data_IF_102303687675
#
_entry.id   IF_102303687675
#
_cell.length_a   1.000
_cell.length_b   1.000
_cell.length_c   1.000
_cell.angle_alpha   90.00
_cell.angle_beta   90.00
_cell.angle_gamma   90.00
#
_symmetry.space_group_name_H-M   'P 1'
#
loop_
_entity.id
_entity.type
_entity.pdbx_description
1 polymer ?
#
# COMPACT_ATOMS: atom_id res chain seq x y z
N UNK A 1 10.62 3.44 9.56
CA UNK A 1 9.85 3.75 10.49
C UNK A 1 9.51 1.83 11.24
N UNK A 2 8.32 2.04 11.91
CA UNK A 2 7.66 0.70 12.06
C UNK A 2 6.52 0.65 10.76
N UNK A 3 6.80 -0.79 10.45
CA UNK A 3 5.78 -1.67 9.10
C UNK A 3 4.55 -0.70 9.40
N UNK A 4 3.72 -1.01 10.67
CA UNK A 4 2.43 -0.35 10.68
C UNK A 4 1.52 1.32 10.76
N UNK A 5 3.55 1.70 10.63
CA UNK A 5 3.07 3.43 10.55
C UNK A 5 3.18 3.45 9.01
N UNK A 6 4.18 2.74 7.97
CA UNK A 6 3.83 2.52 6.92
C UNK A 6 2.92 2.49 6.21
N UNK A 7 2.62 1.48 6.73
CA UNK A 7 0.24 0.88 6.19
C UNK A 7 -0.64 2.01 6.73
N UNK A 8 -0.36 2.61 8.15
CA UNK A 8 -1.34 3.19 7.94
C UNK A 8 -1.51 5.26 7.36
N UNK A 9 0.04 5.58 7.42
CA UNK A 9 0.55 6.56 6.76
C UNK A 9 -0.12 6.04 4.99
N UNK A 10 0.30 4.88 4.09
CA UNK A 10 0.23 4.87 2.97
C UNK A 10 -1.72 4.71 3.27
N UNK A 11 -2.37 4.61 3.52
CA UNK A 11 -4.07 4.36 3.39
C UNK A 11 -4.34 5.79 3.33
N UNK A 12 -3.72 6.29 4.81
CA UNK A 12 -4.28 7.91 5.02
C UNK A 12 -3.95 8.74 3.51
N UNK A 13 -2.45 8.54 3.00
CA UNK A 13 -1.74 9.41 1.61
C UNK A 13 -3.06 9.15 0.31
N UNK A 14 -2.99 7.78 0.19
CA UNK A 14 -3.79 7.02 -1.01
C UNK A 14 -4.74 8.28 -0.53
N UNK A 15 -5.62 8.12 0.08
CA UNK A 15 -7.34 8.16 0.77
C UNK A 15 -7.07 10.36 0.47
N UNK A 16 -6.09 10.68 0.75
CA UNK A 16 -6.06 12.24 0.80
C UNK A 16 -5.86 12.14 -0.95
N UNK A 17 -4.63 11.97 -1.71
CA UNK A 17 -4.77 11.77 -3.17
C UNK A 17 -5.74 11.80 -4.24
N UNK A 18 -5.92 10.06 -3.60
CA UNK A 18 -6.81 9.66 -4.82
C UNK A 18 -7.83 10.19 -4.99
N UNK A 19 -8.61 10.46 -3.74
CA UNK A 19 -10.12 10.63 -3.19
C UNK A 19 -11.31 10.05 -4.14
N UNK A 20 -11.74 8.87 -3.82
CA UNK A 20 -12.10 7.70 -4.27
C UNK A 20 -13.61 8.28 -4.22
N UNK A 21 -14.28 7.80 -5.91
CA UNK A 21 -15.57 7.96 -6.13
C UNK A 21 -16.56 7.47 -5.57
N UNK A 22 -16.93 5.83 -5.67
CA UNK A 22 -17.14 4.79 -5.67
C UNK A 22 -16.92 3.85 -4.38
N UNK A 23 -17.93 3.34 -3.90
CA UNK A 23 -17.45 2.85 -2.74
C UNK A 23 -16.18 1.33 -3.09
N UNK A 24 -15.96 0.81 -4.05
CA UNK A 24 -14.87 -0.18 -4.88
C UNK A 24 -14.05 0.26 -4.55
N UNK A 25 -13.67 1.79 -4.99
CA UNK A 25 -12.71 2.25 -5.06
C UNK A 25 -11.98 3.16 -3.64
N UNK A 26 -13.23 2.93 -2.44
CA UNK A 26 -12.58 3.15 -1.31
C UNK A 26 -12.14 2.06 -0.77
N UNK A 27 -13.00 1.28 -0.98
CA UNK A 27 -12.32 -0.11 -0.39
C UNK A 27 -10.66 -0.57 -0.69
N UNK A 28 -11.16 -1.05 -2.11
CA UNK A 28 -10.11 -1.56 -2.42
C UNK A 28 -8.77 -0.71 -2.89
N UNK A 29 -8.76 0.63 -2.85
CA UNK A 29 -8.01 2.02 -3.48
C UNK A 29 -7.54 1.95 -2.01
N UNK A 30 -7.91 2.18 -0.56
CA UNK A 30 -7.32 2.19 0.82
C UNK A 30 -6.70 1.14 1.26
N UNK A 31 -7.22 -0.50 0.94
CA UNK A 31 -5.94 -1.84 0.73
C UNK A 31 -5.14 -1.70 0.43
N UNK A 32 -4.94 -1.44 -0.92
CA UNK A 32 -3.92 -1.33 -1.85
C UNK A 32 -3.01 -0.46 -1.55
N UNK A 33 -2.99 1.33 -1.10
CA UNK A 33 -2.32 2.51 -0.54
C UNK A 33 -1.42 1.81 0.81
N UNK A 34 -2.23 1.00 1.59
CA UNK A 34 -1.78 0.44 3.21
C UNK A 34 -0.73 -0.40 2.93
N UNK A 35 -1.64 -1.32 1.57
CA UNK A 35 0.10 -2.40 1.09
C UNK A 35 1.09 -1.91 0.51
N UNK A 36 0.95 -0.92 -0.41
CA UNK A 36 1.97 0.07 -1.49
C UNK A 36 2.87 0.72 0.26
N UNK A 37 2.52 0.85 0.74
CA UNK A 37 2.67 1.59 2.13
C UNK A 37 3.83 0.45 2.55
N UNK A 38 3.74 -0.94 2.79
CA UNK A 38 4.74 -2.01 3.51
C UNK A 38 5.25 -2.38 2.62
N UNK A 39 4.90 -2.73 1.16
CA UNK A 39 6.08 -3.66 -0.20
C UNK A 39 7.58 -3.70 0.41
N UNK A 40 7.97 -2.18 0.36
CA UNK A 40 9.19 -1.93 0.52
C UNK A 40 10.02 -2.27 1.65
N UNK A 41 9.24 -2.70 2.69
CA UNK A 41 10.10 -3.73 4.04
C UNK A 41 9.87 -5.30 3.35
N UNK A 42 9.84 -5.76 2.65
CA UNK A 42 9.68 -7.47 2.41
C UNK A 42 11.46 -7.27 2.36
N UNK A 43 12.79 -6.58 2.37
CA UNK A 43 13.76 -6.40 2.09
C UNK A 43 14.19 -6.72 3.57
N UNK A 44 14.00 -6.90 4.21
CA UNK A 44 14.01 -6.15 5.71
C UNK A 44 14.51 -8.21 6.31
N UNK A 45 15.75 -8.52 5.72
CA UNK A 45 16.65 -9.80 5.86
C UNK A 45 16.37 -9.40 7.52
N UNK A 46 15.57 -10.65 8.57
CA UNK A 46 16.44 -10.74 10.21
C UNK A 46 16.23 -12.44 10.28
N UNK A 47 17.43 -12.46 10.76
CA UNK A 47 17.69 -14.32 11.69
C UNK A 47 16.62 -14.88 12.27
N UNK A 48 15.40 -14.43 12.07
CA UNK A 48 13.99 -15.40 12.72
C UNK A 48 13.12 -15.25 11.32
N UNK A 49 13.56 -15.33 10.17
CA UNK A 49 12.71 -14.92 8.83
C UNK A 49 11.66 -15.10 8.82
N UNK A 50 11.34 -16.73 9.34
CA UNK A 50 10.54 -17.28 8.72
C UNK A 50 9.14 -16.73 9.73
N UNK A 51 9.28 -15.79 10.64
CA UNK A 51 8.16 -15.86 11.58
C UNK A 51 7.42 -14.56 11.13
N UNK A 52 8.40 -13.26 10.39
CA UNK A 52 7.93 -12.18 9.81
C UNK A 52 7.40 -11.73 8.41
N UNK A 53 8.14 -13.21 7.93
CA UNK A 53 7.59 -13.47 6.28
C UNK A 53 6.17 -13.81 6.11
N UNK A 54 6.10 -14.94 7.02
CA UNK A 54 4.45 -15.35 7.30
C UNK A 54 3.58 -14.57 8.12
N UNK A 55 4.04 -13.56 8.92
CA UNK A 55 3.36 -11.81 9.61
C UNK A 55 2.32 -11.59 7.68
N UNK A 56 4.17 -11.01 7.03
CA UNK A 56 3.71 -10.31 6.23
C UNK A 56 2.93 -10.48 4.84
N UNK A 57 2.28 -12.07 4.85
CA UNK A 57 1.95 -12.54 4.06
C UNK A 57 0.58 -13.26 4.48
N UNK A 58 1.08 -12.99 5.73
CA UNK A 58 -0.45 -13.15 6.25
C UNK A 58 -1.58 -11.67 6.37
N UNK A 59 -0.77 -10.95 6.61
CA UNK A 59 -1.36 -9.69 6.73
C UNK A 59 -1.68 -8.97 5.17
N UNK A 60 -0.88 -9.19 4.28
CA UNK A 60 -1.50 -9.21 2.63
C UNK A 60 -2.49 -10.76 2.23
N UNK A 61 -2.40 -11.85 3.18
CA UNK A 61 -3.78 -12.53 2.75
C UNK A 61 -4.82 -12.51 3.71
N UNK A 62 -4.59 -11.34 4.77
CA UNK A 62 -6.20 -10.93 5.61
C UNK A 62 -6.42 -9.64 5.13
N UNK A 63 -5.90 -8.95 4.28
CA UNK A 63 -6.16 -7.91 3.34
C UNK A 63 -6.84 -8.62 2.24
N UNK A 64 -6.60 -9.58 1.62
CA UNK A 64 -6.98 -9.91 0.17
C UNK A 64 -8.16 -10.59 0.99
N UNK A 65 -8.30 -11.25 1.59
CA UNK A 65 -9.44 -11.59 2.19
C UNK A 65 -10.48 -10.94 2.87
N UNK A 66 -10.23 -9.72 3.78
CA UNK A 66 -11.23 -8.92 3.63
C UNK A 66 -11.61 -8.24 2.64
N UNK A 67 -11.07 -8.18 1.57
CA UNK A 67 -11.67 -7.17 0.49
C UNK A 67 -12.69 -8.37 -0.21
N UNK A 68 -12.06 -9.75 0.17
CA UNK A 68 -13.55 -10.62 -1.01
C UNK A 68 -14.60 -10.45 0.11
N UNK A 69 -14.74 -10.43 1.08
CA UNK A 69 -15.49 -10.84 2.23
C UNK A 69 -16.16 -9.54 1.80
N UNK A 70 -15.51 -8.54 1.80
CA UNK A 70 -15.70 -6.86 1.52
C UNK A 70 -17.16 -6.78 0.39
N UNK A 71 -16.32 -7.41 -0.53
CA UNK A 71 -17.22 -7.86 -1.73
C UNK A 71 -18.39 -8.66 -2.06
N UNK A 72 -18.43 -9.68 -1.39
CA UNK A 72 -19.01 -11.05 -1.38
C UNK A 72 -20.59 -10.23 -0.26
N UNK A 73 -19.92 -9.64 0.95
CA UNK A 73 -20.81 -9.67 2.04
C UNK A 73 -22.35 -7.90 1.47
N UNK A 74 -21.27 -6.90 1.04
CA UNK A 74 -21.63 -5.58 1.12
C UNK A 74 -22.25 -5.20 -0.55
N UNK A 75 -21.47 -6.39 -1.81
CA UNK A 75 -21.58 -6.41 -3.15
C UNK A 75 -21.21 -5.13 -3.51
N UNK A 76 -19.81 -4.91 -3.52
CA UNK A 76 -19.38 -3.76 -3.47
C UNK A 76 -19.00 -3.39 -5.04
N UNK A 77 -18.79 -4.49 -5.86
CA UNK A 77 -18.18 -4.29 -7.29
C UNK A 77 -16.79 -4.87 -7.67
N UNK A 78 -16.37 -4.98 -6.60
CA UNK A 78 -14.80 -5.29 -6.90
C UNK A 78 -14.65 -6.19 -8.06
N UNK A 79 -15.22 -7.50 -7.78
CA UNK A 79 -15.20 -8.17 -8.74
C UNK A 79 -15.62 -8.26 -10.60
N UNK A 80 -16.85 -7.22 -10.39
CA UNK A 80 -17.58 -7.01 -11.41
C UNK A 80 -16.26 -5.86 -12.37
N UNK A 81 -15.86 -5.12 -11.55
CA UNK A 81 -14.59 -3.95 -11.79
C UNK A 81 -13.39 -4.64 -12.15
N UNK A 82 -13.06 -5.59 -11.79
CA UNK A 82 -11.77 -6.55 -12.15
C UNK A 82 -11.75 -7.46 -13.26
N UNK A 83 -13.05 -8.05 -13.64
CA UNK A 83 -13.62 -8.42 -14.60
C UNK A 83 -14.47 -7.96 -15.92
N UNK A 84 -14.51 -6.25 -15.85
CA UNK A 84 -15.01 -5.92 -17.25
C UNK A 84 -14.23 -5.64 -17.98
N UNK A 85 -12.67 -5.57 -18.16
CA UNK A 85 -11.87 -5.40 -19.34
C UNK A 85 -10.51 -6.47 -19.06
N UNK A 86 -10.27 -7.60 -18.34
CA UNK A 86 -9.09 -7.77 -18.05
C UNK A 86 -9.58 -9.48 -18.81
N UNK A 87 -8.26 -9.67 -19.68
CA UNK A 87 -7.74 -10.66 -20.06
C UNK A 87 -7.25 -11.25 -18.93
N UNK A 88 -7.09 -12.59 -18.43
CA UNK A 88 -6.48 -14.02 -16.90
C UNK A 88 -5.12 -13.69 -17.16
N UNK A 89 -4.98 -14.02 -18.93
CA UNK A 89 -3.24 -14.30 -18.98
C UNK A 89 -2.67 -13.06 -18.94
N UNK A 90 -3.23 -11.49 -18.93
CA UNK A 90 -2.44 -10.34 -18.33
C UNK A 90 -2.70 -10.51 -17.00
N UNK A 91 -3.64 -10.54 -16.08
CA UNK A 91 -3.50 -10.41 -14.91
C UNK A 91 -2.60 -11.59 -14.12
N UNK A 92 -2.42 -12.71 -14.53
CA UNK A 92 -1.41 -13.83 -14.54
C UNK A 92 -0.13 -13.29 -14.58
N UNK A 93 0.59 -12.97 -16.30
CA UNK A 93 1.69 -11.86 -15.95
C UNK A 93 2.18 -10.89 -15.56
N UNK A 94 1.18 -10.34 -15.08
CA UNK A 94 1.37 -9.05 -14.32
C UNK A 94 1.95 -9.36 -12.87
N UNK A 95 1.11 -9.72 -12.13
CA UNK A 95 1.42 -11.05 -10.93
C UNK A 95 3.07 -12.00 -10.67
N UNK A 96 2.74 -12.83 -11.83
CA UNK A 96 4.18 -13.61 -11.79
C UNK A 96 5.15 -11.93 -11.78
N UNK A 97 5.25 -10.99 -12.66
CA UNK A 97 5.95 -10.53 -12.74
C UNK A 97 6.47 -9.50 -11.73
N UNK A 98 5.21 -9.04 -10.85
CA UNK A 98 5.44 -8.41 -9.63
C UNK A 98 5.76 -9.23 -8.58
N UNK A 99 5.93 -10.39 -8.67
CA UNK A 99 6.06 -11.28 -7.70
C UNK A 99 7.66 -11.76 -8.30
N UNK A 100 8.05 -11.93 -8.62
CA UNK A 100 9.75 -11.57 -9.39
C UNK A 100 10.45 -10.46 -8.79
N UNK A 101 9.84 -9.37 -9.25
CA UNK A 101 10.28 -8.24 -8.60
C UNK A 101 10.47 -8.11 -7.07
N UNK A 102 9.74 -8.54 -6.17
CA UNK A 102 9.53 -8.82 -5.11
C UNK A 102 10.48 -9.56 -4.61
N UNK A 103 10.54 -10.91 -5.24
CA UNK A 103 11.36 -11.97 -4.98
C UNK A 103 13.16 -11.72 -5.16
N UNK A 104 13.38 -10.88 -6.12
CA UNK A 104 14.68 -10.86 -6.46
C UNK A 104 14.70 -9.19 -5.29
N UNK A 105 13.87 -8.23 -5.16
CA UNK A 105 13.80 -7.60 -4.17
C UNK A 105 14.52 -8.06 -2.45
N UNK A 106 13.97 -8.79 -2.20
CA UNK A 106 14.17 -9.62 -0.97
C UNK A 106 15.31 -10.20 -0.59
N UNK A 107 16.08 -10.28 -2.10
CA UNK A 107 18.01 -10.60 -2.02
C UNK A 107 18.61 -9.92 -2.02
N UNK A 108 18.02 -8.37 -2.01
CA UNK A 108 18.78 -7.29 -2.07
C UNK A 108 19.17 -6.92 -0.57
N UNK A 109 20.45 -6.67 -0.37
CA UNK A 109 20.34 -5.40 0.83
C UNK A 109 19.67 -4.78 1.55
N UNK A 110 18.71 -4.70 2.73
CA UNK A 110 17.95 -3.67 3.23
C UNK A 110 18.07 -2.53 2.89
N UNK A 111 17.14 -1.58 2.29
CA UNK A 111 17.42 -0.46 2.38
C UNK A 111 17.74 -0.27 0.69
N UNK A 112 17.84 -1.24 0.06
CA UNK A 112 18.46 -0.73 -1.62
C UNK A 112 17.51 -1.01 -2.38
N UNK A 113 17.36 -1.89 -3.35
CA UNK A 113 16.24 -2.12 -4.40
C UNK A 113 14.92 -1.48 -3.91
N UNK A 114 13.95 -2.25 -2.75
CA UNK A 114 12.87 -2.32 -2.53
C UNK A 114 12.49 -0.88 -2.11
N UNK A 115 13.82 0.35 -1.97
CA UNK A 115 13.12 1.03 -1.36
C UNK A 115 14.34 2.38 -2.38
N UNK A 116 13.94 2.01 -4.00
CA UNK A 116 14.43 2.83 -5.21
C UNK A 116 13.34 3.52 -5.94
N UNK A 117 13.26 4.25 -6.88
CA UNK A 117 12.90 4.68 -7.67
C UNK A 117 12.55 3.55 -8.83
N UNK A 118 13.38 2.82 -8.82
CA UNK A 118 13.19 1.48 -9.78
C UNK A 118 12.19 0.68 -9.32
N UNK A 119 12.65 0.21 -8.04
CA UNK A 119 11.10 -0.81 -7.32
C UNK A 119 9.77 -0.18 -7.73
N UNK A 120 9.81 1.43 -7.01
CA UNK A 120 8.48 2.12 -6.92
C UNK A 120 7.55 2.01 -8.52
N UNK A 121 8.83 2.13 -9.40
CA UNK A 121 7.96 2.64 -10.87
C UNK A 121 7.79 0.94 -11.24
N UNK A 122 8.58 0.12 -11.30
CA UNK A 122 8.84 -1.74 -11.51
C UNK A 122 7.61 -2.10 -11.36
N UNK A 123 6.96 -2.16 -9.75
CA UNK A 123 5.82 -2.55 -8.80
C UNK A 123 4.89 -1.98 -9.68
N UNK A 124 4.67 -0.34 -9.54
CA UNK A 124 3.43 0.11 -9.78
C UNK A 124 2.89 0.03 -11.05
N UNK A 125 4.05 -0.45 -12.41
CA UNK A 125 4.25 -0.69 -13.44
C UNK A 125 2.94 -1.93 -13.69
N UNK A 126 3.45 -2.84 -12.46
CA UNK A 126 2.65 -4.23 -13.17
C UNK A 126 1.80 -4.03 -12.03
N UNK A 127 1.23 -3.39 -10.95
CA UNK A 127 -0.18 -3.03 -10.11
C UNK A 127 -1.00 -2.32 -11.35
N UNK A 128 -0.06 -1.98 -12.44
CA UNK A 128 -0.72 -0.65 -13.77
C UNK A 128 -1.45 -2.45 -14.58
N UNK A 129 -0.19 -3.29 -14.88
CA UNK A 129 -1.04 -4.23 -15.86
C UNK A 129 -2.46 -5.23 -14.74
N UNK A 130 -1.80 -4.90 -13.58
CA UNK A 130 -3.28 -6.03 -13.08
C UNK A 130 -4.49 -5.47 -13.25
N UNK A 131 -4.27 -3.99 -12.42
CA UNK A 131 -5.97 -2.95 -12.60
C UNK A 131 -5.01 -1.71 -11.75
N UNK A 132 -5.32 -0.96 -13.32
CA UNK A 132 -5.05 0.14 -13.34
C UNK A 132 -6.03 1.24 -12.58
N UNK A 133 -6.92 0.95 -11.96
CA UNK A 133 -7.47 1.85 -11.48
C UNK A 133 -7.00 1.60 -10.03
N UNK A 134 -6.35 1.06 -9.50
CA UNK A 134 -6.15 1.09 -7.64
C UNK A 134 -4.27 1.48 -7.97
N UNK A 135 -3.73 1.39 -8.88
CA UNK A 135 -2.44 1.83 -9.08
C UNK A 135 -1.64 3.20 -9.19
N UNK A 136 -2.42 4.27 -8.96
CA UNK A 136 -2.61 5.62 -8.10
C UNK A 136 -2.35 5.59 -6.50
N UNK A 137 -3.29 4.79 -5.96
CA UNK A 137 -3.91 4.46 -4.91
C UNK A 137 -1.91 4.16 -4.04
N UNK A 138 -1.52 2.52 -4.63
CA UNK A 138 -0.42 1.84 -4.67
C UNK A 138 0.85 2.82 -4.63
N UNK A 139 0.74 3.15 -5.83
CA UNK A 139 2.07 4.48 -6.24
C UNK A 139 2.38 5.32 -4.92
N UNK A 140 0.89 5.92 -4.85
CA UNK A 140 1.31 7.22 -3.53
C UNK A 140 1.14 6.11 -2.01
N UNK A 141 0.87 5.22 -1.78
CA UNK A 141 1.42 4.31 -0.69
C UNK A 141 2.64 3.90 -0.56
N UNK A 142 3.43 3.72 -1.55
CA UNK A 142 4.76 3.46 -1.86
C UNK A 142 5.64 4.64 -1.79
N UNK A 143 5.23 5.71 -2.14
CA UNK A 143 6.21 6.90 -2.14
C UNK A 143 5.78 7.53 -0.64
N UNK A 144 4.69 7.16 -0.14
CA UNK A 144 4.76 8.05 1.23
C UNK A 144 5.43 6.63 2.29
N UNK A 145 5.72 5.53 1.91
CA UNK A 145 6.89 5.22 2.54
C UNK A 145 8.69 5.53 2.40
N UNK A 146 8.96 5.65 1.46
CA UNK A 146 10.35 6.35 0.94
C UNK A 146 10.33 7.74 1.26
N UNK A 147 9.12 8.73 1.49
CA UNK A 147 9.16 9.75 2.20
C UNK A 147 9.51 9.85 3.63
N UNK A 148 8.62 9.05 4.36
CA UNK A 148 8.56 8.93 5.81
C UNK A 148 10.23 8.32 5.89
N UNK A 149 10.31 7.29 5.45
CA UNK A 149 11.96 6.87 5.66
C UNK A 149 13.11 7.79 5.23
N UNK A 150 13.16 8.51 4.08
CA UNK A 150 14.44 9.58 4.47
C UNK A 150 13.95 10.41 5.25
N UNK A 151 13.07 10.75 6.30
CA UNK A 151 13.46 11.42 7.16
C UNK A 151 14.19 10.54 8.80
N UNK A 152 13.95 9.51 8.54
CA UNK A 152 14.56 8.26 9.85
C UNK A 152 16.32 8.08 9.79
N UNK A 153 16.87 7.43 10.40
CA UNK A 153 18.29 7.19 10.77
C UNK A 153 19.46 6.83 9.34
N UNK A 154 18.43 5.37 8.91
CA UNK A 154 18.81 4.99 8.06
C UNK A 154 18.87 4.90 6.98
N UNK A 155 20.06 5.26 5.68
CA UNK A 155 20.52 5.73 4.25
C UNK A 155 19.03 4.71 3.63
N UNK A 156 18.45 5.32 2.80
CA UNK A 156 17.74 5.06 1.53
C UNK A 156 18.93 5.12 0.22
N UNK A 157 18.79 3.96 -0.61
CA UNK A 157 19.63 4.77 -2.03
C UNK A 157 18.15 4.77 -2.75
N UNK A 158 17.87 5.77 -2.72
CA UNK A 158 16.82 5.55 -3.88
C UNK A 158 16.85 6.12 -5.29
N UNK A 159 18.21 5.94 -5.93
CA UNK A 159 18.65 6.01 -7.20
C UNK A 159 19.54 4.41 -7.26
N UNK A 160 19.36 3.62 -6.39
CA UNK A 160 19.87 2.08 -6.69
C UNK A 160 19.99 1.94 -8.19
N UNK A 161 21.13 1.25 -8.54
CA UNK A 161 22.13 0.80 -7.77
C UNK A 161 23.10 1.88 -7.37
N UNK A 162 23.12 3.53 -8.36
CA UNK A 162 23.97 4.35 -8.02
C UNK A 162 23.79 5.27 -6.68
N UNK A 163 25.31 5.73 -6.29
CA UNK A 163 24.93 6.18 -5.55
C UNK A 163 25.08 6.05 -3.67
N UNK A 164 25.60 6.15 -2.71
CA UNK A 164 25.41 6.28 -1.25
C UNK A 164 24.45 5.58 -0.76
N UNK A 165 23.50 6.68 -0.91
CA UNK A 165 22.17 6.76 -0.59
C UNK A 165 22.14 7.61 0.24
N UNK A 166 20.77 8.59 0.90
CA UNK A 166 20.84 9.75 2.03
C UNK A 166 19.46 9.01 2.96
N UNK A 167 19.91 9.97 4.61
CA UNK A 167 19.06 10.10 5.33
C UNK A 167 18.96 11.11 5.51
N UNK A 168 17.80 12.00 5.88
CA UNK A 168 18.06 13.27 6.93
C UNK A 168 17.83 13.25 8.59
N UNK A 169 18.04 12.57 8.81
CA UNK A 169 18.28 11.51 10.61
C UNK A 169 17.07 12.74 11.51
N UNK A 170 16.35 12.98 10.93
CA UNK A 170 15.19 13.52 12.07
C UNK A 170 14.29 12.98 12.79
N UNK A 171 14.29 11.85 12.52
CA UNK A 171 13.52 10.89 13.50
C UNK A 171 14.05 9.47 13.86
N UNK A 172 13.74 8.76 14.93
CA UNK A 172 14.35 7.51 15.16
C UNK A 172 13.01 6.25 15.14
N UNK A 173 12.92 5.21 14.15
CA UNK A 173 12.27 4.27 13.97
C UNK A 173 11.07 3.83 14.83
N UNK A 174 11.28 3.96 16.40
CA UNK A 174 10.30 4.00 17.43
C UNK A 174 10.52 5.14 18.03
N UNK A 175 10.55 6.34 17.72
CA UNK A 175 10.05 7.41 18.46
C UNK A 175 9.28 8.13 18.60
N UNK A 176 9.13 9.35 19.09
CA UNK A 176 7.93 9.94 19.45
C UNK A 176 7.51 10.15 17.96
N UNK A 177 8.23 10.69 17.14
CA UNK A 177 7.49 10.96 15.52
C UNK A 177 6.91 9.82 14.97
N UNK A 178 7.15 8.31 15.16
CA UNK A 178 6.68 7.62 14.88
C UNK A 178 5.21 7.17 15.17
N UNK A 179 5.19 7.48 16.31
CA UNK A 179 3.97 7.07 17.48
C UNK A 179 3.29 8.54 16.62
N UNK A 180 3.60 9.77 16.47
CA UNK A 180 2.60 10.39 16.46
C UNK A 180 2.04 10.18 14.71
N UNK A 181 2.98 9.96 14.08
CA UNK A 181 2.25 9.49 11.98
C UNK A 181 1.76 8.37 12.74
N UNK A 182 1.97 7.26 13.05
CA UNK A 182 0.95 6.07 13.49
C UNK A 182 -0.32 7.15 13.76
N UNK A 183 -1.02 7.38 15.38
CA UNK A 183 -1.80 7.87 15.61
C UNK A 183 -2.93 8.97 14.90
N UNK A 184 -2.15 9.96 14.00
CA UNK A 184 -2.79 10.76 13.45
C UNK A 184 -3.04 10.23 12.02
N UNK A 185 -2.09 9.40 11.54
CA UNK A 185 -2.86 8.49 9.75
C UNK A 185 -3.86 7.85 10.64
N UNK A 186 -4.47 7.18 11.32
CA UNK A 186 -5.31 6.32 11.93
C UNK A 186 -6.22 7.54 11.61
N UNK A 187 -6.35 8.00 12.77
CA UNK A 187 -7.77 9.15 12.81
C UNK A 187 -7.94 9.73 11.54
N UNK A 188 -6.80 10.09 10.62
CA UNK A 188 -7.30 11.03 9.37
C UNK A 188 -7.69 9.54 8.45
N UNK A 189 -7.16 8.34 8.33
CA UNK A 189 -8.14 7.51 7.81
C UNK A 189 -9.61 6.82 8.31
N UNK A 190 -10.00 7.16 9.34
CA UNK A 190 -11.31 7.08 9.77
C UNK A 190 -11.98 8.30 9.56
N UNK A 191 -11.80 9.28 9.41
CA UNK A 191 -12.50 10.41 9.25
C UNK A 191 -12.51 10.86 7.74
N UNK A 192 -11.45 10.50 6.81
CA UNK A 192 -10.96 10.29 5.48
C UNK A 192 -12.80 9.41 4.79
N UNK A 193 -12.58 7.83 5.68
CA UNK A 193 -13.55 7.06 5.21
C UNK A 193 -14.93 7.44 5.50
N UNK A 194 -14.97 8.45 6.98
CA UNK A 194 -16.47 8.85 7.13
C UNK A 194 -17.06 9.83 6.15
N UNK A 195 -16.25 10.77 6.01
CA UNK A 195 -16.21 12.13 5.10
C UNK A 195 -16.32 11.51 3.68
N UNK A 196 -15.45 10.48 3.41
CA UNK A 196 -16.05 10.38 1.79
C UNK A 196 -17.70 10.06 1.01
N UNK A 197 -17.22 10.87 -0.18
CA UNK A 197 -18.84 10.64 -1.10
C UNK A 197 -19.09 9.91 -1.04
N UNK A 198 -18.50 8.28 -1.11
CA UNK A 198 -19.03 7.19 -1.36
C UNK A 198 -19.95 6.82 -0.23
N UNK A 199 -19.54 7.21 0.85
CA UNK A 199 -20.22 6.72 2.19
C UNK A 199 -21.46 7.53 1.94
N UNK A 200 -20.92 9.17 1.79
CA UNK A 200 -22.07 10.20 2.47
C UNK A 200 -23.32 9.77 1.36
N UNK A 201 -22.91 9.39 -0.29
CA UNK A 201 -24.23 8.96 -1.66
C UNK A 201 -24.92 8.06 -0.69
N UNK A 202 -23.85 6.79 -0.15
CA UNK A 202 -25.28 5.65 0.12
C UNK A 202 -25.76 5.67 1.87
N UNK A 203 -25.30 6.25 2.43
CA UNK A 203 -25.98 6.96 3.57
C UNK A 203 -27.09 8.00 3.10
N UNK A 204 -27.23 8.81 1.99
CA UNK A 204 -28.13 9.51 1.83
C UNK A 204 -29.03 8.39 1.08
N UNK A 205 -28.94 7.48 0.16
CA UNK A 205 -29.72 6.15 -0.16
C UNK A 205 -30.68 5.72 0.47
N UNK A 206 -29.81 5.36 2.09
CA UNK A 206 -30.81 4.38 3.13
C UNK A 206 -31.42 5.12 3.78
N UNK A 207 -31.41 6.63 4.04
CA UNK A 207 -32.25 7.22 4.63
C UNK A 207 -33.29 8.18 4.01
N UNK A 208 -33.34 8.08 2.63
CA UNK A 208 -34.48 7.94 1.54
C UNK A 208 -35.53 6.89 1.28
N UNK A 209 -35.21 6.07 1.58
CA UNK A 209 -35.90 4.37 2.12
C UNK A 209 -36.49 3.90 2.55
N UNK A 210 -35.99 4.41 4.09
CA UNK A 210 -36.52 4.49 4.77
C UNK A 210 -37.45 5.78 5.21
#
# INVERSE_FOLDING_TARGET
MLGKTHFSVGMAAGLVVCRPQSLSMLVAGTAIAGFGGIISDIDVGTSDAHNKVEHIIGLAGLSIFGVVVADALFHVGIYNRLMADSNIARIIVGVSAFLGICTFGMRQPHRSFMHSFLALFGLSFFTYIIFPDITPYFFVGFISHMVIDVFNGKREKIFWPLGKGFALRMCKADGLVNKLLFHISNIAVFLLILTSRPVQTTAMHIFRVI
#
